data_IF_581629279168
#
_entry.id   IF_581629279168
#
_cell.length_a   1.000
_cell.length_b   1.000
_cell.length_c   1.000
_cell.angle_alpha   90.00
_cell.angle_beta   90.00
_cell.angle_gamma   90.00
#
_symmetry.space_group_name_H-M   'P 1'
#
loop_
_entity.id
_entity.type
_entity.pdbx_description
1 polymer ?
#
# COMPACT_ATOMS: atom_id res chain seq x y z
N UNK A 1 14.53 14.44 1.86
CA UNK A 1 14.34 13.10 1.92
C UNK A 1 13.29 12.30 0.66
N UNK A 2 13.95 11.34 -0.13
CA UNK A 2 13.09 11.59 -1.58
C UNK A 2 12.74 9.68 -0.71
N UNK A 3 10.92 9.82 -0.08
CA UNK A 3 10.56 8.29 -0.16
C UNK A 3 9.54 8.51 -1.14
N UNK A 4 9.93 7.18 -2.21
CA UNK A 4 8.86 6.19 -3.06
C UNK A 4 8.02 5.04 -2.11
N UNK A 5 6.88 5.45 -1.94
CA UNK A 5 6.02 4.80 -1.27
C UNK A 5 5.21 3.64 -2.16
N UNK A 6 5.75 3.30 -2.85
CA UNK A 6 5.40 2.05 -4.00
C UNK A 6 6.30 1.27 -5.11
N UNK A 7 6.87 0.44 -4.15
CA UNK A 7 7.85 -0.39 -5.09
C UNK A 7 7.73 -2.05 -4.55
N UNK A 8 8.10 -2.77 -5.78
CA UNK A 8 7.84 -4.41 -5.80
C UNK A 8 9.38 -4.91 -5.86
N UNK A 9 9.15 -6.14 -5.28
CA UNK A 9 10.12 -7.06 -5.67
C UNK A 9 10.42 -7.77 -6.71
N UNK A 10 10.30 -7.18 -7.99
CA UNK A 10 10.16 -7.70 -9.58
C UNK A 10 11.09 -8.59 -9.94
N UNK A 11 12.32 -8.39 -9.50
CA UNK A 11 13.88 -8.95 -9.79
C UNK A 11 13.88 -10.31 -8.64
N UNK A 12 13.24 -10.52 -8.02
CA UNK A 12 13.63 -11.32 -7.01
C UNK A 12 14.40 -12.75 -7.45
N UNK A 13 14.57 -13.54 -6.72
CA UNK A 13 15.42 -14.92 -7.90
C UNK A 13 14.94 -15.65 -8.39
N UNK A 14 15.67 -16.53 -9.06
CA UNK A 14 14.30 -17.11 -10.14
C UNK A 14 13.79 -18.55 -9.23
N UNK A 15 14.70 -18.90 -8.12
CA UNK A 15 14.22 -19.62 -7.18
C UNK A 15 12.84 -19.81 -6.48
N UNK A 16 12.51 -18.68 -6.46
CA UNK A 16 11.37 -18.67 -5.62
C UNK A 16 10.29 -18.21 -6.69
N UNK A 17 10.39 -18.15 -8.10
CA UNK A 17 9.35 -18.51 -9.00
C UNK A 17 9.27 -19.75 -9.56
N UNK A 18 10.71 -20.68 -9.09
CA UNK A 18 10.01 -22.13 -9.27
C UNK A 18 9.40 -22.73 -8.24
N UNK A 19 9.79 -22.12 -7.25
CA UNK A 19 8.98 -22.47 -5.58
C UNK A 19 7.85 -22.23 -6.00
N UNK A 20 7.17 -21.33 -6.57
CA UNK A 20 5.67 -20.46 -6.26
C UNK A 20 4.95 -21.61 -7.92
N UNK A 21 5.57 -21.82 -8.91
CA UNK A 21 5.12 -23.03 -9.57
C UNK A 21 4.78 -24.11 -9.65
N UNK A 22 5.84 -25.26 -8.51
CA UNK A 22 5.68 -26.16 -7.88
C UNK A 22 4.53 -25.99 -7.23
N UNK A 23 4.07 -25.29 -6.26
CA UNK A 23 3.05 -24.78 -5.47
C UNK A 23 1.71 -24.82 -6.25
N UNK A 24 1.76 -24.18 -7.14
CA UNK A 24 0.44 -23.66 -8.32
C UNK A 24 0.33 -25.41 -9.01
N UNK A 25 1.26 -26.01 -9.30
CA UNK A 25 1.30 -27.31 -9.62
C UNK A 25 0.33 -28.36 -9.02
N UNK A 26 0.02 -28.12 -7.71
CA UNK A 26 -0.07 -28.94 -6.62
C UNK A 26 0.67 -29.89 -6.18
N UNK A 27 2.24 -29.24 -6.73
CA UNK A 27 3.40 -30.66 -6.02
C UNK A 27 3.71 -29.78 -4.51
N UNK A 28 4.20 -30.22 -3.59
CA UNK A 28 4.51 -29.62 -2.40
C UNK A 28 5.92 -29.96 -2.49
N UNK A 29 6.18 -27.80 -2.81
CA UNK A 29 7.49 -27.23 -2.80
C UNK A 29 8.72 -27.94 -1.51
N UNK A 30 9.24 -28.43 -1.79
CA UNK A 30 10.56 -28.58 -0.34
C UNK A 30 10.76 -26.55 -0.38
N UNK A 31 11.48 -27.10 1.33
CA UNK A 31 11.88 -25.25 1.67
C UNK A 31 12.69 -24.71 0.38
N UNK A 32 12.18 -23.44 0.15
CA UNK A 32 12.50 -22.40 -0.26
C UNK A 32 13.96 -21.98 0.12
N UNK A 33 14.78 -22.29 -1.05
CA UNK A 33 16.76 -21.65 -0.35
C UNK A 33 16.96 -20.54 -1.50
N UNK A 34 17.37 -19.51 -1.25
CA UNK A 34 18.24 -18.44 -1.72
C UNK A 34 19.14 -17.58 -0.32
N UNK A 35 19.83 -17.45 -0.63
CA UNK A 35 21.31 -17.26 0.01
C UNK A 35 21.04 -15.37 -0.13
N UNK A 36 21.49 -14.87 0.80
CA UNK A 36 21.46 -13.52 1.12
C UNK A 36 22.53 -12.96 -0.58
N UNK A 37 23.48 -13.34 -1.12
CA UNK A 37 23.95 -12.68 -2.30
C UNK A 37 23.11 -12.99 -3.38
N UNK A 38 22.08 -14.20 -3.43
CA UNK A 38 21.36 -13.95 -4.67
C UNK A 38 20.31 -12.98 -4.31
N UNK A 39 20.01 -13.00 -3.21
CA UNK A 39 19.06 -11.41 -3.06
C UNK A 39 19.57 -10.08 -3.49
N UNK A 40 20.95 -10.20 -2.74
CA UNK A 40 21.96 -9.10 -3.35
C UNK A 40 22.16 -8.46 -4.98
N UNK A 41 22.55 -9.77 -5.35
CA UNK A 41 22.51 -10.00 -6.61
C UNK A 41 21.33 -9.04 -7.62
N UNK A 42 20.34 -9.59 -7.13
CA UNK A 42 19.11 -9.28 -7.74
C UNK A 42 18.40 -7.79 -7.44
N UNK A 43 18.95 -7.26 -6.30
CA UNK A 43 19.19 -5.78 -6.38
C UNK A 43 19.67 -4.80 -6.83
N UNK A 44 21.12 -4.86 -6.55
CA UNK A 44 22.55 -4.35 -6.63
C UNK A 44 22.39 -3.83 -8.38
N UNK A 45 21.91 -4.66 -9.15
CA UNK A 45 21.90 -4.44 -10.82
C UNK A 45 20.40 -3.58 -11.50
N UNK A 46 19.67 -3.21 -10.05
CA UNK A 46 18.32 -3.21 -10.89
C UNK A 46 17.91 -2.04 -9.80
N UNK A 47 17.31 -2.50 -8.64
CA UNK A 47 16.17 -1.08 -7.89
C UNK A 47 17.25 -0.57 -6.98
N UNK A 48 18.36 -0.70 -6.57
CA UNK A 48 19.36 -0.32 -5.81
C UNK A 48 20.39 1.08 -7.24
N UNK A 49 19.98 0.85 -7.99
CA UNK A 49 20.82 0.86 -9.38
C UNK A 49 19.80 2.30 -9.38
N UNK A 50 18.90 1.95 -9.68
CA UNK A 50 17.87 3.31 -10.01
C UNK A 50 17.56 4.22 -8.94
N UNK A 51 17.94 3.39 -7.57
CA UNK A 51 17.34 4.57 -6.34
C UNK A 51 18.96 5.54 -6.81
N UNK A 52 19.73 4.82 -6.75
CA UNK A 52 21.24 6.06 -6.64
C UNK A 52 21.21 6.89 -7.98
N UNK A 53 20.46 6.91 -8.76
CA UNK A 53 21.06 7.21 -10.10
C UNK A 53 19.53 8.73 -10.21
N UNK A 54 18.30 7.84 -10.06
CA UNK A 54 16.97 8.87 -9.59
C UNK A 54 17.13 9.41 -8.15
N UNK A 55 17.79 9.46 -7.52
CA UNK A 55 18.48 9.98 -5.74
C UNK A 55 17.20 9.53 -5.42
N UNK A 56 16.50 8.73 -5.33
CA UNK A 56 15.50 8.21 -4.29
C UNK A 56 16.47 7.34 -2.68
N UNK A 57 15.71 8.33 -1.65
CA UNK A 57 16.56 7.33 -0.67
C UNK A 57 15.50 6.32 0.01
N UNK A 58 14.74 6.09 0.04
CA UNK A 58 13.91 4.87 0.59
C UNK A 58 12.57 4.42 -0.03
N UNK A 59 12.94 3.23 -0.29
CA UNK A 59 11.38 2.97 -1.32
C UNK A 59 10.62 1.73 -0.65
N UNK A 60 9.55 1.89 0.25
CA UNK A 60 8.40 1.10 0.42
C UNK A 60 8.40 -0.25 -0.26
N UNK A 61 8.62 -1.63 0.23
CA UNK A 61 9.18 -2.41 -0.63
C UNK A 61 8.11 -4.00 -0.12
N UNK A 62 7.29 -4.13 -1.59
CA UNK A 62 6.26 -5.35 -0.95
C UNK A 62 6.87 -6.45 -2.13
N UNK A 63 5.92 -7.22 -1.60
CA UNK A 63 5.83 -8.21 -2.87
C UNK A 63 5.54 -7.56 -3.84
N UNK A 64 5.41 -8.50 -5.22
CA UNK A 64 5.11 -8.19 -6.89
C UNK A 64 3.90 -8.55 -6.69
N UNK A 65 3.46 -6.81 -6.99
CA UNK A 65 1.65 -6.77 -6.69
C UNK A 65 1.05 -8.43 -8.24
N UNK A 66 1.49 -7.86 -9.28
CA UNK A 66 1.07 -8.79 -10.04
C UNK A 66 1.47 -10.36 -9.78
N UNK A 67 1.95 -10.78 -8.43
CA UNK A 67 1.96 -12.06 -8.21
C UNK A 67 1.44 -12.43 -7.10
N UNK A 68 0.97 -11.64 -6.60
CA UNK A 68 0.30 -11.97 -5.22
C UNK A 68 -0.91 -13.53 -5.51
N UNK A 69 -1.53 -12.80 -6.67
CA UNK A 69 -2.46 -14.18 -7.07
C UNK A 69 -3.57 -14.56 -6.20
N UNK A 70 -4.30 -14.04 -5.83
CA UNK A 70 -4.43 -14.47 -4.60
C UNK A 70 -6.23 -15.46 -5.13
N UNK A 71 -6.47 -15.43 -6.41
CA UNK A 71 -7.13 -16.58 -7.29
C UNK A 71 -6.70 -17.92 -7.64
N UNK A 72 -5.78 -18.29 -7.27
CA UNK A 72 -4.54 -19.37 -7.40
C UNK A 72 -4.61 -20.13 -6.44
N UNK A 73 -5.29 -21.20 -6.18
CA UNK A 73 -5.10 -22.01 -5.77
C UNK A 73 -6.32 -21.89 -4.93
N UNK A 74 -6.29 -22.29 -3.04
CA UNK A 74 -7.14 -22.20 -2.09
C UNK A 74 -6.43 -21.69 -1.18
N UNK A 75 -6.77 -21.21 0.14
CA UNK A 75 -6.66 -20.20 1.12
C UNK A 75 -5.42 -20.69 2.04
N UNK A 76 -4.84 -21.73 1.73
CA UNK A 76 -3.47 -22.25 2.34
C UNK A 76 -2.70 -22.04 1.77
N UNK A 77 -2.77 -22.41 -0.03
CA UNK A 77 -2.16 -22.16 -1.07
C UNK A 77 -1.80 -20.00 -1.08
N UNK A 78 -2.36 -19.35 -1.03
CA UNK A 78 -2.64 -18.12 -0.26
C UNK A 78 -1.92 -17.71 0.63
N UNK A 79 -2.07 -18.67 2.19
CA UNK A 79 -1.16 -18.13 3.24
C UNK A 79 -0.07 -18.59 2.82
N UNK A 80 0.12 -19.75 2.29
CA UNK A 80 1.70 -20.25 2.58
C UNK A 80 2.80 -19.26 1.54
N UNK A 81 1.97 -19.09 0.45
CA UNK A 81 2.32 -17.92 -0.47
C UNK A 81 2.48 -17.01 0.10
N UNK A 82 1.62 -16.55 1.04
CA UNK A 82 1.90 -14.77 1.49
C UNK A 82 3.18 -14.75 2.49
N UNK A 83 3.26 -16.19 3.13
CA UNK A 83 3.96 -15.81 4.00
C UNK A 83 5.43 -15.89 3.95
N UNK A 84 5.54 -17.08 3.23
CA UNK A 84 6.95 -17.02 1.77
C UNK A 84 7.36 -15.72 1.29
N UNK A 85 6.66 -15.01 0.58
CA UNK A 85 7.25 -13.85 -0.43
C UNK A 85 7.16 -13.12 1.21
N UNK A 86 6.39 -12.23 2.30
CA UNK A 86 6.68 -11.63 3.14
C UNK A 86 7.82 -12.35 4.07
N UNK A 87 8.73 -13.24 4.05
CA UNK A 87 9.84 -13.39 4.47
C UNK A 87 10.89 -12.98 3.70
N UNK A 88 11.21 -12.76 2.50
CA UNK A 88 12.09 -12.59 1.56
C UNK A 88 11.87 -11.26 1.27
N UNK A 89 10.72 -10.37 1.90
CA UNK A 89 10.77 -8.86 2.10
C UNK A 89 11.48 -8.73 3.34
N UNK A 90 11.17 -9.14 4.21
CA UNK A 90 11.84 -9.41 5.63
C UNK A 90 13.11 -9.02 5.58
N UNK A 91 13.91 -10.37 4.93
CA UNK A 91 15.09 -10.35 4.54
C UNK A 91 15.53 -9.04 3.78
N UNK A 92 15.03 -9.19 2.67
CA UNK A 92 15.44 -7.29 1.59
C UNK A 92 15.82 -6.10 2.43
N UNK A 93 14.83 -6.03 3.61
CA UNK A 93 14.64 -5.03 4.19
C UNK A 93 15.63 -5.33 5.34
N UNK A 94 16.11 -6.15 6.07
CA UNK A 94 17.20 -6.40 6.88
C UNK A 94 18.74 -6.50 6.26
N UNK A 95 18.98 -7.07 5.11
CA UNK A 95 19.98 -6.76 4.06
C UNK A 95 20.30 -5.39 3.58
N UNK A 96 19.73 -4.68 3.69
CA UNK A 96 19.41 -2.97 2.76
C UNK A 96 18.59 -1.81 3.91
N UNK A 97 18.48 -1.90 5.25
CA UNK A 97 17.90 -1.20 5.98
C UNK A 97 17.49 0.25 5.78
N UNK A 98 18.48 0.76 4.98
CA UNK A 98 18.72 2.21 4.72
C UNK A 98 17.95 2.34 3.39
N UNK A 99 17.83 1.30 2.39
CA UNK A 99 17.07 1.68 0.86
C UNK A 99 15.41 0.78 0.87
N UNK A 100 15.48 0.02 2.31
CA UNK A 100 13.86 -1.01 1.77
C UNK A 100 13.51 -0.84 3.13
N UNK A 101 12.16 -0.14 3.41
CA UNK A 101 10.32 -0.43 4.24
C UNK A 101 10.09 -0.66 3.98
N UNK A 102 9.72 -2.30 4.84
CA UNK A 102 9.14 -3.42 4.34
C UNK A 102 6.95 -3.26 4.58
N UNK A 103 6.87 -3.74 3.50
CA UNK A 103 5.40 -3.62 3.36
C UNK A 103 4.78 -4.92 2.54
N UNK A 104 3.60 -5.62 3.10
CA UNK A 104 3.44 -6.67 3.48
C UNK A 104 2.31 -7.12 2.16
N UNK A 105 2.18 -8.50 1.67
CA UNK A 105 0.19 -8.99 1.14
C UNK A 105 -0.29 -9.44 2.18
N UNK A 106 -0.81 -9.50 1.70
CA UNK A 106 -2.64 -10.60 2.95
C UNK A 106 -2.72 -11.72 2.30
N UNK A 107 -2.87 -12.67 2.90
CA UNK A 107 -3.44 -13.95 2.43
C UNK A 107 -4.86 -13.85 2.20
N UNK A 108 -4.92 -13.21 0.96
CA UNK A 108 -6.86 -13.38 0.86
C UNK A 108 -6.86 -14.19 -0.20
N UNK A 109 -7.98 -14.53 0.07
CA UNK A 109 -8.67 -15.75 -0.85
C UNK A 109 -9.94 -15.66 -1.44
N UNK A 110 -10.36 -15.46 -2.92
CA UNK A 110 -11.75 -15.51 -3.18
C UNK A 110 -12.88 -16.40 -2.15
N UNK A 111 -13.87 -15.79 -1.64
CA UNK A 111 -15.59 -16.07 -0.97
C UNK A 111 -14.47 -16.67 0.43
N UNK A 112 -13.43 -16.13 0.88
CA UNK A 112 -12.87 -16.51 2.41
C UNK A 112 -12.94 -14.89 3.00
N UNK A 113 -13.16 -15.32 4.17
CA UNK A 113 -13.59 -13.93 4.76
C UNK A 113 -12.45 -13.49 4.98
N UNK A 114 -11.90 -12.21 5.27
CA UNK A 114 -10.51 -11.73 5.52
C UNK A 114 -9.70 -11.92 7.18
N UNK A 115 -10.71 -12.38 7.34
CA UNK A 115 -10.22 -12.54 9.10
C UNK A 115 -8.68 -13.52 9.26
N UNK A 116 -8.53 -14.72 7.89
CA UNK A 116 -7.91 -15.63 7.33
C UNK A 116 -6.67 -14.43 7.82
N UNK A 117 -6.61 -13.08 7.40
CA UNK A 117 -4.90 -12.65 7.12
C UNK A 117 -5.11 -11.87 8.21
N UNK A 118 -5.76 -11.72 9.69
CA UNK A 118 -4.66 -10.94 10.74
C UNK A 118 -4.18 -11.91 10.85
N UNK A 119 -3.83 -13.29 11.57
CA UNK A 119 -2.36 -13.99 12.07
C UNK A 119 -1.34 -13.28 11.09
N UNK A 120 -1.21 -13.46 9.90
CA UNK A 120 -0.43 -13.30 8.95
C UNK A 120 -0.22 -11.51 9.26
N UNK A 121 -0.81 -10.52 9.38
CA UNK A 121 -1.06 -9.14 9.20
C UNK A 121 -0.09 -9.03 10.67
N UNK A 122 -0.79 -9.48 11.73
CA UNK A 122 0.05 -9.66 13.55
C UNK A 122 1.37 -9.52 13.22
N UNK A 123 1.64 -10.86 12.61
CA UNK A 123 3.33 -11.37 12.42
C UNK A 123 4.02 -10.39 11.68
N UNK A 124 3.71 -10.22 10.56
CA UNK A 124 4.48 -9.04 9.57
C UNK A 124 4.50 -7.88 10.35
N UNK A 125 3.60 -7.25 11.30
CA UNK A 125 3.88 -5.89 12.58
C UNK A 125 4.13 -6.03 13.30
N UNK A 126 4.45 -7.13 14.05
CA UNK A 126 4.82 -7.12 15.21
C UNK A 126 5.86 -8.04 15.31
N UNK A 127 6.68 -9.50 14.57
CA UNK A 127 7.49 -9.48 14.66
C UNK A 127 8.72 -9.23 13.73
N UNK A 128 8.17 -8.50 12.19
CA UNK A 128 9.57 -8.09 11.00
C UNK A 128 9.15 -7.16 11.05
N UNK A 129 8.25 -6.59 11.41
CA UNK A 129 8.66 -5.18 11.46
C UNK A 129 7.92 -4.17 10.31
N UNK A 130 7.09 -4.60 9.88
CA UNK A 130 6.26 -4.18 8.50
C UNK A 130 5.56 -3.24 8.64
N UNK A 131 5.34 -1.88 7.90
CA UNK A 131 4.51 -0.31 8.15
C UNK A 131 3.50 -0.68 7.73
N UNK A 132 2.90 -1.53 6.44
CA UNK A 132 1.96 -1.56 5.49
C UNK A 132 1.60 -2.64 4.86
N UNK A 133 0.78 -2.66 4.31
CA UNK A 133 0.19 -4.13 3.39
C UNK A 133 -0.36 -3.33 2.09
N UNK A 134 -0.65 -4.11 0.82
CA UNK A 134 -1.27 -4.63 -0.35
C UNK A 134 -2.42 -4.80 0.47
N UNK A 135 -3.71 -4.23 0.04
CA UNK A 135 -5.03 -4.71 -0.23
C UNK A 135 -5.42 -5.11 -1.27
N UNK A 136 -5.65 -6.10 -1.57
CA UNK A 136 -6.47 -6.47 -3.40
C UNK A 136 -8.09 -5.95 -2.94
N UNK A 137 -8.70 -5.46 -3.53
CA UNK A 137 -10.08 -5.04 -3.33
C UNK A 137 -10.92 -6.46 -4.18
N UNK A 138 -10.31 -6.64 -4.94
CA UNK A 138 -10.56 -8.19 -5.81
C UNK A 138 -9.90 -9.29 -5.94
N UNK A 139 -9.89 -9.60 -5.01
CA UNK A 139 -9.06 -11.52 -4.76
C UNK A 139 -9.12 -12.42 -5.90
N UNK A 140 -10.80 -12.04 -6.62
CA UNK A 140 -11.02 -13.15 -7.75
C UNK A 140 -10.51 -12.94 -8.66
N UNK A 141 -9.47 -12.08 -9.29
CA UNK A 141 -8.94 -11.75 -10.48
C UNK A 141 -9.36 -11.57 -11.49
N UNK A 142 -10.37 -10.53 -11.20
CA UNK A 142 -10.76 -9.66 -12.74
C UNK A 142 -12.15 -9.71 -12.34
N UNK A 143 -12.97 -10.38 -11.08
CA UNK A 143 -14.25 -11.19 -11.59
C UNK A 143 -15.10 -10.27 -10.55
N UNK A 144 -14.83 -9.51 -9.82
CA UNK A 144 -15.24 -8.99 -8.59
C UNK A 144 -16.29 -9.32 -7.95
N UNK A 145 -15.90 -10.74 -7.40
CA UNK A 145 -16.85 -11.46 -6.62
C UNK A 145 -16.90 -11.08 -4.66
N UNK A 146 -15.47 -10.44 -4.53
CA UNK A 146 -16.06 -10.02 -2.80
C UNK A 146 -16.79 -8.85 -3.03
N UNK A 147 -17.56 -8.69 -1.21
CA UNK A 147 -18.14 -7.80 -1.41
C UNK A 147 -17.35 -6.44 -1.40
N UNK A 148 -18.10 -4.86 -1.80
CA UNK A 148 -17.12 -3.65 -1.87
C UNK A 148 -17.07 -3.14 -0.69
N UNK A 149 -15.31 -2.44 -0.97
CA UNK A 149 -14.49 -2.32 0.22
C UNK A 149 -15.61 -1.60 1.77
N UNK A 150 -16.35 -0.97 1.68
CA UNK A 150 -17.62 -0.59 2.51
C UNK A 150 -18.33 -1.45 3.41
N UNK A 151 -18.08 -2.93 2.88
CA UNK A 151 -18.85 -3.73 3.57
C UNK A 151 -18.41 -3.97 4.61
N UNK A 152 -19.47 -4.77 5.91
CA UNK A 152 -18.44 -5.71 7.10
C UNK A 152 -18.20 -6.90 6.79
N UNK A 153 -17.67 -7.51 5.69
CA UNK A 153 -17.29 -8.43 5.26
C UNK A 153 -15.69 -8.19 5.62
N UNK A 154 -15.14 -7.02 5.46
CA UNK A 154 -13.82 -6.76 5.43
C UNK A 154 -13.43 -5.57 6.74
N UNK A 155 -14.46 -5.72 7.58
CA UNK A 155 -14.24 -5.27 9.13
C UNK A 155 -12.97 -5.97 10.08
N UNK A 156 -13.28 -7.54 9.84
CA UNK A 156 -12.48 -8.00 10.59
C UNK A 156 -10.73 -7.31 10.29
N UNK A 157 -10.08 -7.24 8.99
CA UNK A 157 -9.23 -6.81 8.69
C UNK A 157 -8.73 -5.65 9.42
N UNK A 158 -10.06 -4.26 8.74
CA UNK A 158 -9.74 -3.14 9.10
C UNK A 158 -9.54 -2.94 10.71
N UNK A 159 -10.52 -3.41 11.43
CA UNK A 159 -10.23 -3.34 13.36
C UNK A 159 -8.91 -3.68 13.32
N UNK A 160 -8.14 -4.73 12.89
CA UNK A 160 -6.84 -5.30 13.11
C UNK A 160 -5.58 -3.94 12.50
N UNK A 161 -6.07 -3.38 11.54
CA UNK A 161 -5.25 -2.41 10.96
C UNK A 161 -5.17 -1.24 11.72
N UNK A 162 -6.10 -0.64 12.22
CA UNK A 162 -6.58 -0.13 13.27
C UNK A 162 -5.72 0.14 14.53
N UNK A 163 -6.21 -1.37 14.92
CA UNK A 163 -5.50 -1.78 15.84
C UNK A 163 -4.14 -1.34 16.37
N UNK A 164 -3.36 -1.81 14.80
CA UNK A 164 -2.01 -2.14 14.48
C UNK A 164 -1.49 -0.93 14.17
N UNK A 165 -2.11 0.49 13.85
CA UNK A 165 -1.74 1.49 13.16
C UNK A 165 -1.19 1.20 11.99
N UNK A 166 -1.60 0.69 10.66
CA UNK A 166 -0.76 0.65 9.28
C UNK A 166 -1.84 0.37 8.38
N UNK A 167 -1.69 1.11 7.37
CA UNK A 167 -2.28 1.40 6.44
C UNK A 167 -2.24 0.35 5.38
N UNK A 168 -3.34 0.59 4.22
CA UNK A 168 -3.42 -0.01 2.97
C UNK A 168 -3.00 0.33 1.61
N UNK A 169 -2.35 0.18 0.67
CA UNK A 169 -2.52 0.20 -0.27
C UNK A 169 -2.97 -0.36 -1.13
N UNK A 170 -4.12 0.59 -1.68
CA UNK A 170 -5.39 -1.02 -2.39
C UNK A 170 -5.35 -1.26 -3.46
N UNK A 171 -4.61 -2.43 -3.95
CA UNK A 171 -3.87 -2.54 -4.63
C UNK A 171 -4.20 -4.10 -5.67
N UNK A 172 -4.90 -4.12 -6.99
CA UNK A 172 -5.13 -5.56 -7.28
C UNK A 172 -4.14 -5.96 -7.79
N UNK A 173 -4.05 -7.25 -8.15
CA UNK A 173 -3.16 -8.75 -8.69
C UNK A 173 -3.42 -8.64 -9.73
N UNK A 174 -2.72 -10.04 -10.50
CA UNK A 174 -3.07 -10.29 -12.36
C UNK A 174 -4.44 -10.70 -11.84
N UNK A 175 -4.79 -10.99 -13.34
CA UNK A 175 -6.19 -10.77 -13.67
C UNK A 175 -6.24 -12.18 -14.80
N UNK A 176 -7.02 -13.44 -14.23
CA UNK A 176 -7.39 -14.64 -14.64
C UNK A 176 -8.70 -14.47 -16.10
N UNK A 177 -9.31 -13.32 -15.79
CA UNK A 177 -10.38 -12.53 -16.42
C UNK A 177 -9.44 -12.33 -17.98
N UNK A 178 -10.22 -12.92 -19.03
CA UNK A 178 -9.45 -12.41 -20.36
C UNK A 178 -10.10 -11.61 -20.94
N UNK A 179 -11.05 -10.62 -19.99
CA UNK A 179 -11.35 -9.16 -20.93
C UNK A 179 -10.35 -8.41 -20.50
N UNK A 180 -9.53 -8.62 -19.70
CA UNK A 180 -8.61 -7.26 -18.86
C UNK A 180 -7.03 -7.70 -19.28
N UNK A 181 -6.30 -6.71 -19.60
CA UNK A 181 -5.00 -6.21 -19.51
C UNK A 181 -4.58 -6.37 -18.38
N UNK A 182 -3.56 -7.12 -17.74
CA UNK A 182 -3.44 -6.53 -16.06
C UNK A 182 -3.25 -5.61 -15.69
N UNK A 183 -2.09 -5.32 -16.43
CA UNK A 183 -1.39 -3.95 -15.92
C UNK A 183 -1.99 -2.31 -16.70
N UNK A 184 -2.53 -2.44 -17.67
CA UNK A 184 -3.29 -1.65 -18.45
C UNK A 184 -4.55 -1.30 -18.55
N UNK A 185 -5.23 -2.60 -18.01
CA UNK A 185 -6.81 -2.65 -17.68
C UNK A 185 -7.05 -2.76 -16.13
N UNK A 186 -6.63 -3.38 -15.81
CA UNK A 186 -7.09 -4.30 -14.42
C UNK A 186 -6.56 -3.24 -13.53
N UNK A 187 -5.83 -2.86 -13.11
CA UNK A 187 -4.56 -2.15 -12.32
C UNK A 187 -5.61 -0.57 -12.32
N UNK A 188 -5.87 0.15 -13.42
CA UNK A 188 -6.36 1.53 -13.50
C UNK A 188 -7.55 1.54 -13.05
N UNK A 189 -8.88 0.19 -13.30
CA UNK A 189 -10.03 0.00 -13.41
C UNK A 189 -10.20 0.05 -11.76
N UNK A 190 -9.34 -1.50 -11.06
CA UNK A 190 -9.34 -1.27 -9.73
C UNK A 190 -9.25 -0.18 -8.71
N UNK A 191 -8.35 0.60 -8.89
CA UNK A 191 -8.41 2.11 -8.44
C UNK A 191 -9.29 2.73 -8.40
N UNK A 192 -9.95 2.74 -9.98
CA UNK A 192 -10.94 3.51 -10.22
C UNK A 192 -12.30 3.17 -9.15
N UNK A 193 -12.40 1.59 -9.28
CA UNK A 193 -13.45 0.91 -8.90
C UNK A 193 -13.77 1.35 -7.31
N UNK A 194 -12.01 0.91 -6.72
CA UNK A 194 -12.03 0.84 -5.33
C UNK A 194 -12.55 2.74 -4.68
N UNK A 195 -11.90 3.55 -5.35
CA UNK A 195 -12.27 4.90 -4.72
C UNK A 195 -13.80 4.92 -4.67
N UNK A 196 -14.37 4.57 -5.54
CA UNK A 196 -15.98 4.64 -5.87
C UNK A 196 -17.00 4.27 -4.79
N UNK A 197 -16.04 2.81 -4.76
CA UNK A 197 -16.46 1.99 -3.49
C UNK A 197 -16.71 2.97 -2.26
N UNK A 198 -15.96 3.59 -2.37
CA UNK A 198 -15.16 3.50 -0.86
C UNK A 198 -16.29 4.73 -1.01
N UNK A 199 -16.67 5.85 -1.70
CA UNK A 199 -17.56 6.78 -2.05
C UNK A 199 -19.40 6.45 -1.94
N UNK A 200 -19.53 5.50 -1.69
CA UNK A 200 -20.70 4.65 -1.18
C UNK A 200 -21.04 4.46 -0.38
N UNK A 201 -20.42 3.81 0.79
CA UNK A 201 -20.27 3.51 2.03
C UNK A 201 -19.96 4.58 3.18
N UNK A 202 -19.75 4.08 4.42
CA UNK A 202 -19.39 5.17 5.55
C UNK A 202 -18.50 4.80 6.35
N UNK A 203 -17.60 3.88 5.89
CA UNK A 203 -16.43 3.19 6.15
C UNK A 203 -15.37 4.37 7.25
N UNK A 204 -15.23 5.13 6.68
CA UNK A 204 -14.48 5.98 7.62
C UNK A 204 -15.28 6.83 8.73
N UNK A 205 -16.51 6.51 8.90
CA UNK A 205 -17.06 6.90 10.42
C UNK A 205 -16.99 5.42 11.19
N UNK A 206 -16.92 4.49 10.52
CA UNK A 206 -16.79 3.50 11.85
C UNK A 206 -15.05 3.12 12.11
N UNK A 207 -14.21 3.45 10.81
CA UNK A 207 -13.03 3.58 11.61
C UNK A 207 -12.26 5.21 11.18
N UNK A 208 -12.29 6.21 11.64
CA UNK A 208 -11.81 7.17 11.37
C UNK A 208 -10.77 7.28 11.08
N UNK A 209 -9.68 6.42 11.74
CA UNK A 209 -7.86 6.44 11.40
C UNK A 209 -7.34 5.41 10.79
N UNK A 210 -8.61 4.66 9.59
CA UNK A 210 -8.20 3.79 8.98
C UNK A 210 -7.43 4.93 7.74
N UNK A 211 -6.65 4.16 6.88
CA UNK A 211 -5.92 4.61 6.00
C UNK A 211 -5.83 4.11 4.89
N UNK A 212 -5.90 4.28 3.32
CA UNK A 212 -5.96 4.10 2.63
C UNK A 212 -4.97 4.43 1.08
N UNK A 213 -4.22 4.04 0.62
CA UNK A 213 -3.58 4.59 -0.62
C UNK A 213 -3.82 3.83 -2.11
N UNK A 214 -4.39 4.70 -2.72
CA UNK A 214 -5.25 4.43 -4.11
C UNK A 214 -3.84 4.63 -5.16
N UNK A 215 -3.20 3.66 -5.51
CA UNK A 215 -2.35 3.46 -6.75
C UNK A 215 -2.70 4.40 -8.08
N UNK A 216 -1.37 4.60 -8.56
CA UNK A 216 -1.15 4.94 -10.32
C UNK A 216 -2.00 6.31 -10.31
N UNK A 217 -1.97 6.82 -9.30
CA UNK A 217 -2.48 8.56 -9.50
C UNK A 217 -3.74 8.41 -8.96
N UNK A 218 -4.74 6.93 -9.10
CA UNK A 218 -5.94 7.22 -8.24
C UNK A 218 -6.38 6.30 -9.55
N UNK A 219 -5.72 5.78 -10.71
CA UNK A 219 -6.46 5.62 -12.05
C UNK A 219 -7.58 6.70 -12.45
N UNK A 220 -8.86 6.49 -13.05
CA UNK A 220 -9.23 7.77 -13.70
C UNK A 220 -9.80 8.84 -12.62
N UNK A 221 -9.43 8.44 -11.53
CA UNK A 221 -10.11 9.17 -10.70
C UNK A 221 -10.40 11.04 -10.11
N UNK A 222 -8.62 11.51 -10.71
CA UNK A 222 -8.27 13.00 -11.18
C UNK A 222 -8.90 13.22 -12.43
N UNK A 223 -8.91 12.56 -13.62
CA UNK A 223 -9.25 12.81 -14.64
C UNK A 223 -11.00 13.03 -14.71
N UNK A 224 -11.99 12.04 -13.87
CA UNK A 224 -13.46 12.10 -13.63
C UNK A 224 -13.88 12.53 -12.19
N UNK A 225 -12.92 13.59 -11.54
CA UNK A 225 -13.25 14.00 -10.55
C UNK A 225 -14.70 15.08 -10.12
N UNK A 226 -14.73 15.64 -11.06
CA UNK A 226 -16.20 16.31 -11.24
C UNK A 226 -17.30 15.43 -11.00
N UNK A 227 -16.96 14.43 -12.03
CA UNK A 227 -17.88 13.12 -11.61
C UNK A 227 -18.29 12.18 -10.16
N UNK A 228 -17.20 12.50 -9.99
CA UNK A 228 -17.15 11.83 -8.38
C UNK A 228 -17.37 12.65 -7.39
N UNK A 229 -17.23 13.61 -7.57
CA UNK A 229 -18.43 14.78 -6.79
C UNK A 229 -19.83 15.07 -6.77
N UNK A 230 -20.18 14.74 -8.08
CA UNK A 230 -21.26 14.83 -8.42
C UNK A 230 -22.46 13.26 -7.96
N UNK A 231 -21.72 12.24 -7.96
CA UNK A 231 -22.29 11.10 -7.72
C UNK A 231 -22.42 11.16 -6.15
N UNK A 232 -21.32 11.66 -5.58
CA UNK A 232 -21.42 11.86 -3.30
C UNK A 232 -22.75 12.63 -3.60
N UNK A 233 -22.79 13.70 -4.16
CA UNK A 233 -24.20 14.62 -3.84
C UNK A 233 -25.40 13.94 -4.33
N UNK A 234 -25.52 13.31 -5.39
CA UNK A 234 -26.92 12.71 -5.60
C UNK A 234 -26.78 11.31 -5.10
N UNK A 235 -25.63 11.14 -4.13
CA UNK A 235 -26.09 9.72 -3.38
C UNK A 235 -26.20 10.64 -1.83
N UNK A 236 -26.31 11.62 -1.78
CA UNK A 236 -26.45 12.43 -0.45
C UNK A 236 -24.87 11.96 0.71
N UNK A 237 -23.94 12.00 0.11
CA UNK A 237 -22.86 11.86 0.86
C UNK A 237 -21.88 13.43 1.42
N UNK A 238 -21.47 13.42 2.07
CA UNK A 238 -20.66 14.81 2.78
C UNK A 238 -19.89 14.75 1.24
N UNK A 239 -19.11 15.84 0.96
CA UNK A 239 -18.31 16.88 0.05
C UNK A 239 -17.35 15.78 0.04
N UNK A 240 -16.51 15.26 -0.67
CA UNK A 240 -15.58 14.33 -1.03
C UNK A 240 -14.39 14.60 -0.03
N UNK A 241 -14.12 15.97 -0.01
CA UNK A 241 -13.13 16.38 1.18
C UNK A 241 -13.28 16.01 2.82
N UNK A 242 -14.70 15.83 3.02
CA UNK A 242 -15.15 15.54 4.58
C UNK A 242 -15.48 14.24 4.44
N UNK A 243 -15.67 13.56 3.70
CA UNK A 243 -16.11 11.91 2.99
C UNK A 243 -14.63 11.15 3.27
N UNK A 244 -13.96 11.53 2.89
CA UNK A 244 -12.89 10.69 2.23
C UNK A 244 -11.38 11.09 2.62
N UNK A 245 -11.40 12.23 2.20
CA UNK A 245 -10.02 12.75 1.87
C UNK A 245 -9.24 13.05 3.41
N UNK A 246 -9.59 12.90 4.62
CA UNK A 246 -8.80 12.65 6.01
C UNK A 246 -8.11 10.98 5.81
N UNK A 247 -8.76 10.29 5.21
CA UNK A 247 -8.53 8.68 4.93
C UNK A 247 -8.08 8.09 3.88
N UNK A 248 -8.11 9.27 2.93
CA UNK A 248 -7.64 8.59 1.20
C UNK A 248 -6.60 9.40 0.45
N UNK A 249 -5.82 8.42 0.14
CA UNK A 249 -4.53 9.00 -0.02
C UNK A 249 -3.90 8.63 -1.21
N UNK A 250 -3.32 9.25 -2.54
CA UNK A 250 -3.00 8.88 -3.80
C UNK A 250 -1.44 9.19 -3.72
N UNK A 251 -1.12 8.28 -4.65
CA UNK A 251 0.54 8.29 -5.24
C UNK A 251 0.46 8.49 -6.57
N UNK A 252 2.18 9.23 -6.66
CA UNK A 252 2.32 9.72 -8.06
C UNK A 252 2.81 8.97 -9.51
N UNK A 253 2.36 7.74 -9.24
CA UNK A 253 2.67 6.59 -10.12
C UNK A 253 1.85 6.61 -11.34
N UNK A 254 2.57 7.69 -11.83
CA UNK A 254 1.86 8.25 -13.19
C UNK A 254 2.96 8.72 -14.31
N UNK A 255 3.26 8.35 -15.26
CA UNK A 255 4.16 8.01 -15.96
C UNK A 255 4.71 9.03 -17.63
N UNK A 256 3.81 9.81 -17.11
CA UNK A 256 3.61 11.55 -17.80
C UNK A 256 3.32 12.80 -17.79
N UNK A 257 4.10 13.80 -17.69
CA UNK A 257 4.02 15.07 -17.30
C UNK A 257 2.64 15.45 -17.35
N UNK A 258 1.79 15.44 -18.27
CA UNK A 258 0.00 16.14 -18.31
C UNK A 258 -0.90 15.42 -17.05
N UNK A 259 -0.33 14.02 -16.61
CA UNK A 259 -1.18 13.36 -15.49
C UNK A 259 -0.64 13.55 -14.32
N UNK A 260 1.02 13.92 -13.85
CA UNK A 260 0.92 14.52 -12.94
C UNK A 260 0.97 15.88 -12.76
N UNK A 261 0.20 16.28 -13.51
CA UNK A 261 0.33 18.03 -13.57
C UNK A 261 -1.33 18.01 -13.43
N UNK A 262 -2.28 17.48 -13.81
CA UNK A 262 -3.87 16.70 -13.08
C UNK A 262 -3.98 16.72 -12.19
N UNK A 263 -2.97 15.53 -11.94
CA UNK A 263 -3.14 15.11 -9.99
C UNK A 263 -3.01 16.36 -9.45
N UNK A 264 -2.05 17.36 -9.21
CA UNK A 264 -1.77 18.05 -8.55
C UNK A 264 -2.25 19.25 -8.58
N UNK A 265 -3.50 19.61 -9.75
CA UNK A 265 -4.81 20.17 -9.88
C UNK A 265 -5.79 19.58 -9.06
N UNK A 266 -6.02 18.46 -8.91
CA UNK A 266 -7.03 18.22 -8.65
C UNK A 266 -7.21 17.47 -7.11
N UNK A 267 -6.27 16.76 -6.81
CA UNK A 267 -6.08 16.41 -5.42
C UNK A 267 -5.15 17.02 -4.71
N UNK A 268 -5.63 17.61 -3.31
CA UNK A 268 -4.87 18.33 -2.33
C UNK A 268 -3.40 17.40 -1.88
N UNK A 269 -2.69 18.30 -1.85
CA UNK A 269 -1.00 18.19 -1.41
C UNK A 269 -0.49 17.39 -0.55
N UNK A 270 -1.59 17.48 0.39
CA UNK A 270 -1.16 16.69 1.58
C UNK A 270 -1.88 14.84 1.52
N UNK A 271 -2.56 14.70 0.28
CA UNK A 271 -3.22 13.97 0.15
C UNK A 271 -2.14 12.69 -1.30
N UNK A 272 -1.50 13.53 -1.58
CA UNK A 272 -0.32 13.10 -2.80
C UNK A 272 0.88 12.75 -1.91
N UNK A 273 1.60 11.05 -1.88
CA UNK A 273 3.02 10.86 -2.02
C UNK A 273 3.51 10.34 -2.82
N UNK A 274 4.57 10.63 -2.89
CA UNK A 274 5.96 10.34 -3.77
C UNK A 274 5.94 8.69 -4.15
N UNK A 275 5.87 8.43 -5.77
CA UNK A 275 6.04 6.98 -5.66
C UNK A 275 6.02 6.74 -7.52
N UNK A 276 7.23 5.54 -7.43
CA UNK A 276 7.41 5.22 -9.26
C UNK A 276 6.89 4.08 -9.45
N UNK A 277 6.70 3.06 -8.47
CA UNK A 277 7.00 1.66 -9.16
C UNK A 277 7.98 1.16 -9.83
N UNK A 278 9.20 1.56 -9.76
CA UNK A 278 10.39 1.41 -10.34
C UNK A 278 10.80 -0.14 -10.61
N UNK A 279 10.81 -0.20 -11.85
CA UNK A 279 10.97 -2.06 -12.62
C UNK A 279 9.60 -2.67 -12.42
N UNK A 280 8.23 -1.80 -11.71
CA UNK A 280 7.37 -2.62 -12.30
C UNK A 280 6.58 -2.71 -13.49
N UNK A 281 5.21 -1.77 -13.67
CA UNK A 281 4.19 -2.20 -14.74
C UNK A 281 4.58 -1.76 -16.10
N UNK A 282 5.69 -0.92 -16.25
CA UNK A 282 6.20 -0.45 -17.94
C UNK A 282 7.73 -0.23 -17.68
N UNK A 283 8.69 -0.77 -18.75
CA UNK A 283 10.16 -0.78 -18.48
C UNK A 283 10.10 -0.46 -19.99
N UNK A 284 11.40 0.60 -19.89
CA UNK A 284 12.44 0.92 -20.90
C UNK A 284 12.44 2.26 -20.79
N UNK A 285 12.86 2.96 -21.58
CA UNK A 285 13.14 4.21 -22.31
C UNK A 285 11.94 4.76 -23.05
N UNK A 286 11.07 5.82 -23.01
CA UNK A 286 10.09 6.09 -23.24
C UNK A 286 11.06 7.00 -24.66
N UNK A 287 10.75 6.90 -25.86
CA UNK A 287 11.33 7.69 -27.52
C UNK A 287 10.71 8.89 -27.28
N UNK A 288 9.74 9.91 -26.50
CA UNK A 288 9.33 11.01 -26.86
C UNK A 288 10.30 11.51 -25.71
N UNK A 289 10.80 11.25 -24.60
CA UNK A 289 10.92 12.01 -23.43
C UNK A 289 12.85 11.83 -23.85
N UNK A 290 12.91 10.33 -23.87
CA UNK A 290 14.49 9.51 -23.44
C UNK A 290 14.78 9.03 -21.94
N UNK A 291 13.75 9.21 -21.52
CA UNK A 291 13.75 8.91 -20.12
C UNK A 291 13.02 7.64 -19.92
N UNK A 292 13.46 6.72 -18.51
CA UNK A 292 12.61 5.95 -18.17
C UNK A 292 11.34 6.31 -17.73
N UNK A 293 10.14 5.71 -18.51
CA UNK A 293 8.78 5.94 -18.22
C UNK A 293 8.20 5.78 -16.73
N UNK A 294 9.63 5.18 -15.97
CA UNK A 294 8.81 4.64 -14.57
C UNK A 294 9.68 5.93 -13.67
N UNK A 295 10.33 6.66 -14.44
CA UNK A 295 11.06 7.71 -13.73
C UNK A 295 10.64 8.95 -13.10
N UNK A 296 9.51 8.98 -12.62
CA UNK A 296 7.98 9.71 -11.81
C UNK A 296 8.47 11.03 -11.19
N UNK A 297 10.15 10.73 -10.44
CA UNK A 297 10.72 11.77 -9.95
C UNK A 297 10.81 13.57 -10.72
N UNK A 298 11.27 13.21 -11.80
CA UNK A 298 11.58 13.93 -12.66
C UNK A 298 10.06 14.85 -13.29
N UNK A 299 8.89 14.48 -12.58
CA UNK A 299 7.74 15.39 -12.93
C UNK A 299 7.65 16.03 -12.13
N UNK A 300 7.77 15.46 -10.60
CA UNK A 300 7.40 16.43 -9.78
C UNK A 300 8.82 17.78 -9.62
N UNK A 301 9.87 16.98 -9.89
CA UNK A 301 11.13 18.19 -10.34
C UNK A 301 10.39 18.87 -11.02
N UNK A 302 10.31 19.04 -12.14
CA UNK A 302 9.80 19.86 -13.58
C UNK A 302 8.35 21.08 -13.14
N UNK A 303 7.57 20.49 -12.71
CA UNK A 303 6.31 21.10 -12.39
C UNK A 303 6.70 22.16 -11.87
N UNK A 304 5.52 23.13 -12.03
CA UNK A 304 5.83 24.52 -11.27
C UNK A 304 4.43 25.02 -11.00
N UNK A 305 3.72 23.86 -10.77
CA UNK A 305 2.24 23.84 -10.48
C UNK A 305 2.22 24.11 -8.55
N UNK A 306 3.40 23.42 -7.83
CA UNK A 306 3.17 23.48 -6.28
C UNK A 306 4.50 24.50 -6.17
N UNK A 307 4.41 24.48 -4.50
CA UNK A 307 5.91 24.93 -3.85
C UNK A 307 7.00 24.30 -3.69
N UNK A 308 7.95 24.13 -3.66
CA UNK A 308 9.16 23.92 -3.33
C UNK A 308 8.90 23.12 -1.48
N UNK A 309 8.10 23.86 -0.69
CA UNK A 309 7.43 23.19 0.59
C UNK A 309 6.26 22.08 0.20
N UNK A 310 5.54 22.03 -0.91
CA UNK A 310 4.90 21.41 -1.27
C UNK A 310 5.01 19.64 -1.82
N UNK A 311 6.62 20.03 -2.87
CA UNK A 311 7.38 19.19 -3.10
C UNK A 311 7.46 18.38 -1.78
N UNK A 312 8.32 18.92 -1.20
CA UNK A 312 8.34 18.32 0.53
C UNK A 312 7.72 17.70 1.01
N UNK A 313 6.45 18.20 1.35
CA UNK A 313 5.74 17.32 1.60
C UNK A 313 5.11 16.03 0.84
N UNK A 314 5.10 16.10 -0.63
CA UNK A 314 4.96 14.95 -1.46
C UNK A 314 6.06 13.65 -1.49
N UNK A 315 7.30 14.18 -1.11
CA UNK A 315 8.70 13.38 -1.39
C UNK A 315 8.83 13.08 0.31
N UNK A 316 8.10 13.48 1.22
CA UNK A 316 9.03 13.03 2.12
C UNK A 316 7.28 13.34 3.37
N UNK A 317 7.07 14.41 3.94
CA UNK A 317 6.00 14.41 5.00
C UNK A 317 4.69 13.64 4.84
N UNK A 318 4.39 13.77 4.08
CA UNK A 318 2.78 12.88 3.95
C UNK A 318 3.01 11.29 3.63
N UNK A 319 4.44 10.81 3.90
CA UNK A 319 4.42 9.61 4.14
C UNK A 319 4.25 8.69 5.65
N UNK A 320 4.21 9.82 6.54
CA UNK A 320 4.12 9.64 7.95
C UNK A 320 3.03 9.92 8.49
N UNK A 321 2.37 10.33 8.08
CA UNK A 321 1.01 10.43 8.15
C UNK A 321 0.29 9.63 7.75
N UNK A 322 0.42 8.55 6.66
CA UNK A 322 0.14 7.47 6.31
C UNK A 322 0.59 5.89 6.70
N UNK A 323 2.17 5.97 6.75
CA UNK A 323 2.78 5.04 7.49
C UNK A 323 3.22 5.67 8.78
N UNK A 324 2.63 5.60 9.80
CA UNK A 324 3.32 6.07 10.70
C UNK A 324 4.49 5.33 11.50
N UNK A 325 4.32 3.91 11.19
CA UNK A 325 5.62 3.18 11.66
C UNK A 325 6.57 3.30 10.91
N UNK A 326 6.64 3.93 9.75
CA UNK A 326 7.84 3.72 8.85
C UNK A 326 8.40 5.32 9.62
N UNK A 327 8.25 5.76 10.62
CA UNK A 327 8.96 6.69 11.38
C UNK A 327 10.60 6.22 11.91
N UNK A 328 10.35 4.53 12.33
CA UNK A 328 11.42 4.05 13.05
C UNK A 328 12.71 3.98 12.41
N UNK A 329 12.41 3.64 10.67
CA UNK A 329 13.07 3.31 9.54
C UNK A 329 13.80 4.74 9.01
N UNK A 330 13.14 5.23 8.85
CA UNK A 330 13.47 7.34 8.10
C UNK A 330 14.09 7.61 8.91
N UNK A 331 13.94 7.60 10.42
CA UNK A 331 14.68 8.20 11.73
C UNK A 331 15.91 7.38 11.99
N UNK A 332 16.11 6.64 11.46
CA UNK A 332 17.68 5.77 12.13
C UNK A 332 18.01 6.58 10.55
N UNK A 333 17.96 6.14 9.65
CA UNK A 333 18.90 6.76 8.43
C UNK A 333 18.96 9.12 8.99
N UNK A 334 18.11 9.28 9.28
CA UNK A 334 18.44 10.43 9.91
C UNK A 334 19.80 10.64 10.64
N UNK A 335 19.82 9.59 11.77
CA UNK A 335 21.06 9.56 12.48
C UNK A 335 22.38 9.12 11.72
N UNK A 336 22.13 8.41 10.84
CA UNK A 336 23.21 8.20 10.25
C UNK A 336 24.18 8.99 9.59
N UNK A 337 23.27 10.07 8.67
CA UNK A 337 23.51 11.11 7.76
C UNK A 337 24.39 12.30 9.25
N UNK A 338 23.47 12.16 10.69
CA UNK A 338 24.29 13.13 11.35
C UNK A 338 26.43 13.07 11.76
N UNK A 339 26.51 11.56 11.35
CA UNK A 339 28.00 11.24 11.51
C UNK A 339 28.20 11.58 10.84
N UNK A 340 28.04 11.86 9.36
CA UNK A 340 28.90 12.86 8.31
C UNK A 340 28.33 13.88 8.02
N UNK A 341 27.87 15.00 9.00
CA UNK A 341 27.85 16.61 9.37
C UNK A 341 27.07 16.96 8.11
N UNK A 342 25.98 16.54 7.83
CA UNK A 342 24.69 17.29 7.09
C UNK A 342 23.80 17.86 8.54
N UNK A 343 23.10 18.90 7.74
CA UNK A 343 21.87 20.01 8.64
C UNK A 343 20.81 18.73 8.82
N UNK A 344 20.17 18.62 10.08
CA UNK A 344 19.17 18.22 10.56
C UNK A 344 17.74 18.67 9.77
N UNK A 345 17.07 17.88 8.85
CA UNK A 345 15.62 18.10 8.64
C UNK A 345 14.58 18.76 9.64
N UNK A 346 13.89 19.60 9.59
CA UNK A 346 13.10 19.88 10.88
C UNK A 346 12.19 18.83 11.63
N UNK A 347 11.70 17.40 10.85
CA UNK A 347 10.86 16.17 11.79
C UNK A 347 11.81 15.32 12.43
N UNK A 348 13.18 15.43 12.32
CA UNK A 348 14.20 14.70 13.01
C UNK A 348 14.07 15.83 14.52
N UNK A 349 13.71 16.52 14.92
CA UNK A 349 13.13 16.41 16.57
C UNK A 349 12.36 15.73 16.82
N UNK A 350 12.41 14.85 17.97
CA UNK A 350 11.49 13.99 18.65
C UNK A 350 10.81 14.86 19.59
N UNK A 351 9.40 14.60 19.10
CA UNK A 351 8.02 15.19 20.05
C UNK A 351 8.70 15.03 21.41
N UNK A 352 8.32 15.98 22.01
CA UNK A 352 8.50 16.22 23.29
C UNK A 352 6.88 14.84 24.13
N UNK A 353 6.98 13.59 23.71
CA UNK A 353 6.12 12.78 24.38
C UNK A 353 6.66 12.34 25.96
N UNK A 354 6.22 13.31 26.42
CA UNK A 354 6.41 12.98 27.84
C UNK A 354 5.14 11.46 28.69
N UNK A 355 5.71 10.78 29.22
CA UNK A 355 4.64 9.56 29.83
C UNK A 355 4.33 10.01 31.00
N UNK A 356 3.22 10.67 30.38
CA UNK A 356 2.18 10.75 31.52
C UNK A 356 1.48 9.12 32.04
N UNK A 357 1.60 8.64 32.80
CA UNK A 357 0.84 7.09 32.51
C UNK A 357 -0.82 7.85 33.27
N UNK A 358 -2.23 7.63 32.65
CA UNK A 358 -3.10 7.40 33.29
C UNK A 358 -3.82 6.59 32.32
N UNK A 359 -4.13 5.64 32.44
CA UNK A 359 -5.39 4.45 31.91
C UNK A 359 -6.61 5.42 32.28
N UNK A 360 -7.51 5.38 31.50
CA UNK A 360 -9.11 5.60 31.90
C UNK A 360 -9.95 4.02 32.13
N UNK A 361 -9.81 3.77 33.25
CA UNK A 361 -10.57 2.60 33.37
C UNK A 361 -12.44 3.03 32.60
N UNK A 362 -12.97 2.13 31.92
CA UNK A 362 -13.93 2.10 31.87
C UNK A 362 -14.91 1.43 32.71
N UNK A 363 -16.30 1.60 32.69
CA UNK A 363 -17.23 1.34 33.67
C UNK A 363 -17.92 -0.18 32.92
N UNK A 364 -17.85 -1.19 33.64
CA UNK A 364 -18.41 -2.27 32.91
C UNK A 364 -19.81 -2.23 33.24
N UNK A 365 -20.61 -2.49 32.04
CA UNK A 365 -21.91 -2.18 31.75
C UNK A 365 -22.80 -3.45 32.22
N UNK A 366 -23.68 -3.31 33.57
CA UNK A 366 -24.13 -4.42 34.46
C UNK A 366 -25.38 -5.44 33.41
N UNK A 367 -24.55 -6.59 33.25
CA UNK A 367 -25.96 -7.75 32.80
C UNK A 367 -27.25 -7.75 33.74
N UNK A 368 -28.28 -6.88 33.14
CA UNK A 368 -29.62 -7.32 33.21
C UNK A 368 -30.22 -8.62 32.31
N UNK A 369 -30.55 -9.66 33.02
CA UNK A 369 -31.27 -10.67 32.85
C UNK A 369 -32.72 -10.72 33.33
N UNK A 370 -33.50 -10.67 31.75
CA UNK A 370 -35.23 -11.26 32.22
C UNK A 370 -35.61 -11.72 31.34
N UNK A 371 -36.08 -13.43 31.85
CA UNK A 371 -36.52 -14.15 31.02
C UNK A 371 -37.98 -14.04 31.17
N UNK A 372 -38.66 -14.11 30.22
CA UNK A 372 -39.71 -14.76 30.21
C UNK A 372 -40.52 -14.84 28.50
N UNK A 373 -41.24 -15.86 28.11
CA UNK A 373 -41.74 -16.17 27.30
C UNK A 373 -43.43 -16.39 27.67
N UNK A 374 -44.15 -16.17 27.27
CA UNK A 374 -45.00 -17.16 26.00
C UNK A 374 -45.82 -16.55 25.09
N UNK A 375 -45.94 -18.02 23.84
CA UNK A 375 -46.90 -18.26 23.35
C UNK A 375 -48.28 -17.33 22.75
N UNK A 376 -48.22 -17.56 21.85
CA UNK A 376 -49.69 -17.98 20.55
C UNK A 376 -50.46 -16.63 20.24
N UNK A 377 -50.68 -16.64 19.26
CA UNK A 377 -51.82 -16.82 18.38
C UNK A 377 -51.29 -16.52 16.88
#
# INVERSE_FOLDING_TARGET
MIVDCHGHYTTAPAALWEWRKQQVAGQAPGELRISDDEIRESLEGAQLKLQRERGTDVTFFSPRAGSMEHHVGDAKVSADWSRTFNDIIHRVSALYPRNFVPVGMLPQSPGVSPANCIAELERCVKELGFVGFNLNPDPSGGHWTAPPLYDRFWYPVYEKMVELDVPAMVHVSSSCNPAFHFTGAHYINGDTTAFMQLIQGDLFKDFPTLRFVIPHGGGAVPYHWGRYRGLAQDMKRPPLKDHLLKNVFFDTCVYHQPGIDLLLKVIPVENILFASEMVGAVRGIDPETGHYYDDTKRYLDSTTLVSAADKKRIFEENVLRVYPRAARYLNARCRARWTTGSPRPGWCRTPPWRSRGSSPCWPAAARRSSATSPRAS
#
